data_IF_513544744395
#
_entry.id   IF_513544744395
#
_cell.length_a   1.000
_cell.length_b   1.000
_cell.length_c   1.000
_cell.angle_alpha   90.00
_cell.angle_beta   90.00
_cell.angle_gamma   90.00
#
_symmetry.space_group_name_H-M   'P 1'
#
loop_
_entity.id
_entity.type
_entity.pdbx_description
1 polymer ?
#
# COMPACT_ATOMS: atom_id res chain seq x y z
N UNK A 1 16.07 1.49 -10.87
CA UNK A 1 14.72 0.80 -10.29
C UNK A 1 13.87 2.38 -9.77
N UNK A 2 12.27 2.06 -10.67
CA UNK A 2 11.64 3.04 -10.27
C UNK A 2 10.93 3.13 -9.26
N UNK A 3 10.70 4.41 -8.63
CA UNK A 3 9.87 4.70 -7.72
C UNK A 3 8.98 6.02 -7.87
N UNK A 4 8.22 5.94 -7.53
CA UNK A 4 6.86 7.22 -7.79
C UNK A 4 6.48 7.74 -7.20
N UNK A 5 7.03 7.71 -5.43
CA UNK A 5 7.24 8.85 -4.51
C UNK A 5 8.52 8.46 -3.41
N UNK A 6 8.78 9.70 -3.17
CA UNK A 6 9.78 9.46 -2.32
C UNK A 6 9.70 9.82 -0.91
N UNK A 7 10.37 9.65 -0.20
CA UNK A 7 10.08 9.29 1.70
C UNK A 7 9.77 11.13 2.13
N UNK A 8 10.18 12.42 1.90
CA UNK A 8 9.68 13.27 2.05
C UNK A 8 8.34 13.65 1.93
N UNK A 9 7.51 12.98 0.70
CA UNK A 9 6.68 13.10 0.26
C UNK A 9 5.49 12.18 0.90
N UNK A 10 6.24 10.67 1.66
CA UNK A 10 5.49 10.14 2.53
C UNK A 10 5.48 10.72 3.73
N UNK A 11 6.52 11.33 4.14
CA UNK A 11 5.93 12.24 5.64
C UNK A 11 5.16 13.34 5.41
N UNK A 12 4.50 13.59 4.45
CA UNK A 12 3.20 14.61 3.98
C UNK A 12 2.13 14.12 4.52
N UNK A 13 1.57 12.76 4.30
CA UNK A 13 0.87 11.77 4.29
C UNK A 13 0.84 10.53 5.50
N UNK A 14 1.82 10.69 6.39
CA UNK A 14 1.98 9.99 7.61
C UNK A 14 2.77 10.75 8.28
N UNK A 15 1.72 10.13 9.65
CA UNK A 15 2.20 11.14 11.28
C UNK A 15 3.62 11.11 11.45
N UNK A 16 4.43 11.83 12.50
CA UNK A 16 5.61 10.99 12.77
C UNK A 16 5.62 9.81 13.81
N UNK A 17 4.78 9.39 14.50
CA UNK A 17 4.24 8.55 15.26
C UNK A 17 4.12 7.24 14.34
N UNK A 18 3.71 7.57 13.23
CA UNK A 18 3.59 6.23 12.00
C UNK A 18 4.54 5.93 11.51
N UNK A 19 5.83 7.03 11.10
CA UNK A 19 6.95 7.15 10.34
C UNK A 19 8.29 6.04 11.58
N UNK A 20 7.64 6.37 12.89
CA UNK A 20 8.73 5.84 13.98
C UNK A 20 7.98 4.38 13.74
N UNK A 21 7.42 3.95 13.67
CA UNK A 21 6.88 1.80 13.02
C UNK A 21 8.05 1.63 11.87
N UNK A 22 8.33 2.24 11.05
CA UNK A 22 8.85 1.69 9.98
C UNK A 22 10.64 1.68 10.57
N UNK A 23 11.08 0.61 10.54
CA UNK A 23 12.68 0.37 10.84
C UNK A 23 13.54 1.28 10.17
N UNK A 24 14.53 1.88 10.93
CA UNK A 24 15.29 2.98 10.24
C UNK A 24 15.73 2.90 8.47
N UNK A 25 15.27 3.46 8.03
CA UNK A 25 15.86 2.89 6.33
C UNK A 25 14.93 2.60 5.54
N UNK A 26 13.95 1.72 6.19
CA UNK A 26 13.16 0.72 5.25
C UNK A 26 11.56 2.05 4.87
N UNK A 27 11.35 2.82 4.63
CA UNK A 27 11.07 4.17 4.10
C UNK A 27 10.96 3.90 2.49
N UNK A 28 12.08 3.77 2.40
CA UNK A 28 12.57 3.91 0.89
C UNK A 28 12.26 1.94 0.73
N UNK A 29 12.26 1.36 1.46
CA UNK A 29 11.65 0.03 0.53
C UNK A 29 10.12 -0.44 0.50
N UNK A 30 10.49 0.07 1.12
CA UNK A 30 8.14 0.57 1.37
C UNK A 30 7.49 0.97 0.03
N UNK A 31 8.31 2.14 0.44
CA UNK A 31 7.61 2.74 -1.33
C UNK A 31 8.28 2.20 -2.69
N UNK A 32 9.28 1.23 -2.65
CA UNK A 32 9.57 0.32 -3.57
C UNK A 32 8.12 -0.36 -3.93
N UNK A 33 7.92 -1.55 -2.38
CA UNK A 33 6.94 -2.09 -2.64
C UNK A 33 5.56 -1.73 -3.24
N UNK A 34 5.57 -0.44 -2.72
CA UNK A 34 4.03 0.09 -3.36
C UNK A 34 3.78 0.40 -4.74
N UNK A 35 5.22 0.99 -5.05
CA UNK A 35 5.23 1.21 -6.42
C UNK A 35 4.72 0.20 -7.45
N UNK A 36 5.29 -1.19 -6.74
CA UNK A 36 5.10 -2.35 -7.46
C UNK A 36 3.64 -2.70 -8.28
N UNK A 37 3.03 -2.34 -6.32
CA UNK A 37 1.58 -2.74 -6.51
C UNK A 37 0.67 -2.04 -7.40
N UNK A 38 0.65 -0.20 -6.96
CA UNK A 38 0.47 0.37 -8.41
C UNK A 38 0.82 0.77 -9.72
N UNK A 39 1.63 -0.08 -9.89
CA UNK A 39 2.27 0.32 -11.46
C UNK A 39 1.60 -1.19 -12.03
N UNK A 40 1.33 -2.32 -11.08
CA UNK A 40 0.63 -3.44 -11.15
C UNK A 40 -0.83 -2.97 -11.57
N UNK A 41 -1.64 -2.39 -10.77
CA UNK A 41 -2.93 -1.64 -11.15
C UNK A 41 -3.28 -0.93 -12.19
N UNK A 42 -1.72 0.03 -13.04
CA UNK A 42 -2.08 0.86 -13.36
C UNK A 42 -2.12 0.58 -15.08
N UNK A 43 -1.15 -0.73 -14.93
CA UNK A 43 -0.79 -1.71 -16.80
C UNK A 43 -1.41 -1.45 -17.48
N UNK A 44 -2.71 -1.42 -17.24
CA UNK A 44 -3.91 -1.04 -18.71
C UNK A 44 -4.13 -0.07 -18.85
N UNK A 45 -3.73 0.91 -18.17
CA UNK A 45 -4.10 2.64 -18.01
C UNK A 45 -3.06 3.10 -19.40
N UNK A 46 -3.73 3.62 -20.22
CA UNK A 46 -2.72 4.08 -21.14
C UNK A 46 -2.71 6.00 -21.16
N UNK A 47 -1.46 5.81 -21.01
CA UNK A 47 -0.75 7.54 -20.77
C UNK A 47 1.01 7.64 -21.63
N UNK A 48 0.81 8.78 -21.60
CA UNK A 48 2.35 8.77 -22.12
C UNK A 48 3.03 9.01 -21.02
N UNK A 49 4.41 8.29 -21.11
CA UNK A 49 5.74 7.31 -20.08
C UNK A 49 6.70 8.10 -20.70
N UNK A 50 7.74 8.71 -20.33
CA UNK A 50 9.12 9.18 -20.50
C UNK A 50 10.01 7.48 -20.57
N UNK A 51 10.94 7.52 -21.28
CA UNK A 51 11.55 6.24 -21.41
C UNK A 51 12.37 5.53 -20.14
N UNK A 52 11.94 6.37 -18.80
CA UNK A 52 12.30 6.12 -17.17
C UNK A 52 10.90 4.77 -16.64
N UNK A 53 9.54 5.66 -17.92
CA UNK A 53 8.49 4.66 -17.05
C UNK A 53 7.64 5.43 -16.41
N UNK A 54 7.97 7.16 -16.36
CA UNK A 54 6.93 7.97 -15.36
C UNK A 54 6.25 8.55 -16.09
N UNK A 55 4.45 8.50 -16.09
CA UNK A 55 4.33 9.47 -16.89
C UNK A 55 4.81 10.93 -16.94
N UNK A 56 4.70 11.52 -18.56
CA UNK A 56 4.98 12.43 -18.76
C UNK A 56 3.89 14.50 -18.50
N UNK A 57 2.66 13.45 -18.43
CA UNK A 57 1.77 14.49 -17.18
C UNK A 57 1.93 14.78 -16.24
N UNK A 58 1.85 16.04 -15.50
CA UNK A 58 2.42 16.08 -14.11
C UNK A 58 1.17 15.70 -13.45
N UNK A 59 0.03 15.90 -13.65
CA UNK A 59 -1.00 15.65 -12.62
C UNK A 59 -1.28 14.05 -12.06
N UNK A 60 -0.62 13.08 -13.35
CA UNK A 60 -0.51 11.91 -13.70
C UNK A 60 0.56 10.79 -12.64
N UNK A 61 1.55 11.90 -12.53
CA UNK A 61 2.86 11.80 -12.08
C UNK A 61 2.27 11.91 -10.33
N UNK A 62 2.16 12.91 -10.36
CA UNK A 62 1.33 13.11 -8.90
C UNK A 62 0.41 12.48 -8.18
N UNK A 63 -0.41 11.82 -8.75
CA UNK A 63 -1.70 10.67 -8.49
C UNK A 63 -1.19 9.57 -8.36
N UNK A 64 0.00 9.11 -9.09
CA UNK A 64 1.06 8.24 -9.00
C UNK A 64 1.56 7.80 -7.47
N UNK A 65 2.28 9.11 -7.34
CA UNK A 65 2.89 9.39 -5.82
C UNK A 65 2.18 9.27 -4.58
N UNK A 66 0.93 10.21 -4.52
CA UNK A 66 0.19 10.02 -3.85
C UNK A 66 -0.28 8.90 -3.66
N UNK A 67 -0.76 7.67 -4.81
CA UNK A 67 -1.80 6.48 -4.38
C UNK A 67 -0.41 5.76 -3.55
N UNK A 68 0.90 5.99 -4.44
CA UNK A 68 2.06 4.81 -3.49
C UNK A 68 2.18 5.35 -2.22
N UNK A 69 2.04 6.70 -1.37
CA UNK A 69 1.83 7.23 -0.32
C UNK A 69 1.21 6.72 0.78
N UNK A 70 -0.18 6.72 -0.15
CA UNK A 70 -1.33 6.46 0.55
C UNK A 70 -1.25 4.73 0.94
N UNK A 71 -0.69 4.02 -0.22
CA UNK A 71 -0.77 2.31 0.11
C UNK A 71 0.38 2.42 1.36
N UNK A 72 1.24 3.22 1.54
CA UNK A 72 2.33 2.36 2.80
C UNK A 72 1.76 3.24 4.17
N UNK A 73 0.97 4.29 3.90
CA UNK A 73 0.07 4.68 5.38
C UNK A 73 -1.00 3.51 5.08
N UNK A 74 -1.69 2.84 4.47
CA UNK A 74 -2.76 1.56 4.52
C UNK A 74 -2.00 0.92 5.65
N UNK A 75 -0.46 -0.11 4.74
CA UNK A 75 0.56 -0.71 5.79
C UNK A 75 0.53 -0.55 6.84
N UNK A 76 1.22 0.70 7.32
CA UNK A 76 1.10 1.20 8.87
C UNK A 76 0.18 1.24 9.75
N UNK A 77 -0.78 1.77 8.64
CA UNK A 77 -2.16 1.72 9.56
C UNK A 77 -2.78 0.24 9.89
N UNK A 78 -2.33 -1.01 9.04
CA UNK A 78 -3.17 -2.09 9.71
C UNK A 78 -1.70 -3.06 9.95
N UNK A 79 -0.86 -1.93 10.33
CA UNK A 79 0.59 -3.09 10.76
C UNK A 79 0.76 -4.16 9.59
N UNK A 80 1.25 -4.02 8.72
CA UNK A 80 1.35 -4.93 7.59
C UNK A 80 2.45 -4.53 7.54
N UNK A 81 3.66 -6.06 6.95
CA UNK A 81 5.00 -5.52 6.85
C UNK A 81 4.72 -6.22 5.53
N UNK A 82 5.33 -5.43 3.97
CA UNK A 82 5.39 -5.87 2.45
C UNK A 82 6.88 -6.42 2.43
N UNK A 83 7.80 -6.18 3.42
CA UNK A 83 9.41 -6.79 3.14
C UNK A 83 9.82 -7.68 3.80
N UNK A 84 8.99 -8.22 4.68
CA UNK A 84 9.28 -9.77 5.60
C UNK A 84 8.79 -10.84 4.39
N UNK A 85 8.03 -10.84 3.19
CA UNK A 85 7.74 -11.82 1.79
C UNK A 85 6.20 -12.30 2.65
N UNK A 86 5.92 -13.83 1.70
CA UNK A 86 5.19 -14.57 2.78
C UNK A 86 4.56 -15.15 3.55
N UNK A 87 6.05 -15.18 4.36
CA UNK A 87 5.98 -15.30 5.87
C UNK A 87 5.99 -13.80 6.58
N UNK A 88 5.66 -12.81 6.06
CA UNK A 88 5.78 -11.32 6.71
C UNK A 88 3.98 -10.53 7.45
N UNK A 89 3.47 -11.98 7.31
CA UNK A 89 2.55 -12.39 8.18
C UNK A 89 3.10 -13.08 9.71
N UNK A 90 3.30 -11.71 10.31
CA UNK A 90 3.83 -12.92 12.15
C UNK A 90 2.97 -12.95 11.90
N UNK A 91 2.29 -14.19 13.03
CA UNK A 91 1.38 -14.88 13.03
C UNK A 91 0.85 -14.06 14.25
N UNK A 92 -0.70 -13.30 14.32
CA UNK A 92 -0.94 -12.65 15.34
C UNK A 92 -0.56 -13.72 16.40
N UNK A 93 -0.08 -13.18 17.38
CA UNK A 93 0.06 -13.75 19.03
C UNK A 93 -1.34 -14.33 19.00
N UNK A 94 -1.41 -15.41 18.70
CA UNK A 94 -2.62 -15.86 18.71
C UNK A 94 -2.53 -16.39 21.02
N UNK A 95 -3.29 -15.30 21.37
CA UNK A 95 -4.07 -15.55 22.58
C UNK A 95 -2.53 -16.14 23.88
N UNK A 96 -1.97 -14.71 24.36
CA UNK A 96 -1.81 -15.41 25.73
C UNK A 96 -3.28 -15.45 26.39
N UNK A 97 -3.38 -16.40 26.58
CA UNK A 97 -4.97 -16.92 27.45
C UNK A 97 -4.11 -16.39 28.63
N UNK A 98 -4.53 -15.53 29.54
CA UNK A 98 -4.52 -15.27 31.04
C UNK A 98 -5.96 -14.97 31.17
N UNK A 99 -6.77 -16.33 31.70
CA UNK A 99 -7.77 -16.11 32.47
C UNK A 99 -8.72 -15.53 32.22
N UNK A 100 -9.72 -16.32 31.00
CA UNK A 100 -11.00 -16.47 30.84
C UNK A 100 -12.17 -15.63 30.57
N UNK A 101 -11.51 -15.26 29.24
CA UNK A 101 -12.59 -14.60 28.06
C UNK A 101 -11.95 -14.71 26.88
N UNK A 102 -12.65 -15.94 25.62
CA UNK A 102 -12.83 -16.12 24.34
C UNK A 102 -13.54 -15.13 24.08
N UNK A 103 -13.35 -13.94 23.38
CA UNK A 103 -14.05 -13.35 22.64
C UNK A 103 -13.61 -13.73 21.28
N UNK A 104 -14.49 -14.56 20.23
CA UNK A 104 -14.63 -14.76 19.00
C UNK A 104 -14.87 -13.31 18.17
N UNK A 105 -14.17 -12.66 17.63
CA UNK A 105 -14.72 -11.71 16.67
C UNK A 105 -14.20 -12.20 15.27
N UNK A 106 -14.74 -12.16 13.88
CA UNK A 106 -14.35 -12.53 12.74
C UNK A 106 -12.59 -12.41 12.37
N UNK A 107 -11.95 -13.44 13.22
CA UNK A 107 -10.42 -13.45 12.65
C UNK A 107 -10.08 -13.64 11.55
N UNK A 108 -10.41 -14.51 10.52
CA UNK A 108 -10.43 -15.16 9.72
C UNK A 108 -10.96 -14.01 8.25
N UNK A 109 -11.66 -12.76 8.84
CA UNK A 109 -12.22 -12.11 7.74
C UNK A 109 -10.82 -10.94 7.75
N UNK A 110 -10.36 -10.79 9.09
CA UNK A 110 -9.03 -9.74 9.16
C UNK A 110 -8.52 -10.08 8.48
N UNK A 111 -7.93 -11.36 8.45
CA UNK A 111 -6.73 -12.33 7.92
C UNK A 111 -6.84 -11.81 6.53
N UNK A 112 -7.89 -12.24 5.79
CA UNK A 112 -8.15 -12.06 4.09
C UNK A 112 -8.01 -10.89 3.87
N UNK A 113 -8.42 -9.85 4.71
CA UNK A 113 -8.31 -8.43 4.38
C UNK A 113 -6.53 -7.45 4.19
N UNK A 114 -5.83 -8.20 5.25
CA UNK A 114 -4.61 -8.21 5.85
C UNK A 114 -3.95 -8.57 4.12
N UNK A 115 -4.52 -9.87 4.01
CA UNK A 115 -3.77 -10.56 2.45
C UNK A 115 -3.70 -9.71 1.36
N UNK A 116 -5.04 -9.22 1.45
CA UNK A 116 -5.45 -8.09 0.21
C UNK A 116 -4.91 -7.13 -0.01
N UNK A 117 -4.36 -6.38 1.39
CA UNK A 117 -3.74 -5.06 1.25
C UNK A 117 -2.16 -5.49 1.31
N UNK A 118 -1.70 -6.48 1.33
CA UNK A 118 -0.38 -7.02 1.23
C UNK A 118 -0.23 -7.33 -0.44
N UNK A 119 -1.23 -8.03 -1.16
CA UNK A 119 -1.21 -8.68 -2.26
C UNK A 119 -1.90 -7.15 -3.46
N UNK A 120 -2.68 -6.62 -3.21
CA UNK A 120 -3.29 -6.06 -4.26
C UNK A 120 -3.35 -4.24 -3.86
N UNK A 121 -3.97 -3.00 -4.37
CA UNK A 121 -3.96 -2.58 -4.03
C UNK A 121 -4.74 -1.53 -3.12
N UNK A 122 -4.62 -0.61 -2.10
CA UNK A 122 -5.36 -0.09 -0.92
C UNK A 122 -6.83 0.65 -1.72
N UNK A 123 -8.02 0.26 -1.27
CA UNK A 123 -9.31 1.20 -2.14
C UNK A 123 -8.92 2.79 -1.96
N UNK A 124 -8.33 3.35 -0.75
CA UNK A 124 -8.08 4.56 -0.92
C UNK A 124 -7.19 5.14 -2.10
N UNK A 125 -6.41 4.04 -1.98
CA UNK A 125 -5.52 4.57 -3.21
C UNK A 125 -6.21 4.50 -4.52
N UNK A 126 -6.79 3.38 -4.57
CA UNK A 126 -7.73 3.44 -6.08
C UNK A 126 -8.67 4.79 -6.04
N UNK A 127 -9.08 5.17 -4.98
CA UNK A 127 -9.84 6.45 -5.39
C UNK A 127 -9.21 7.40 -5.79
N UNK A 128 -7.56 7.99 -5.34
CA UNK A 128 -6.68 8.82 -5.93
C UNK A 128 -6.64 8.42 -7.47
N UNK A 129 -6.27 7.46 -7.72
CA UNK A 129 -5.83 6.96 -9.15
C UNK A 129 -7.53 7.36 -10.17
N UNK A 130 -8.17 6.58 -9.78
CA UNK A 130 -9.54 7.04 -10.35
C UNK A 130 -9.69 8.57 -10.46
N UNK A 131 -9.45 9.54 -9.26
CA UNK A 131 -9.81 10.56 -9.64
C UNK A 131 -9.23 11.42 -11.04
N UNK A 132 -7.75 10.24 -10.73
CA UNK A 132 -6.71 11.28 -11.89
C UNK A 132 -7.37 10.71 -13.10
N UNK A 133 -8.13 9.79 -13.39
CA UNK A 133 -8.35 9.21 -14.85
C UNK A 133 -7.84 7.66 -14.80
N UNK A 134 -7.00 6.94 -14.22
CA UNK A 134 -6.38 5.84 -14.10
C UNK A 134 -7.33 4.90 -12.81
N UNK A 135 -6.61 3.27 -13.39
CA UNK A 135 -7.32 2.63 -12.29
C UNK A 135 -8.61 2.12 -13.14
N UNK A 136 -9.17 2.25 -14.18
CA UNK A 136 -10.40 1.99 -14.87
C UNK A 136 -10.99 0.17 -14.80
N UNK A 137 -9.97 -0.29 -15.39
CA UNK A 137 -9.83 -1.90 -15.72
C UNK A 137 -10.16 -2.77 -14.60
N UNK A 138 -9.66 -2.06 -13.47
CA UNK A 138 -9.68 -3.51 -12.62
C UNK A 138 -11.29 -3.16 -11.67
N UNK A 139 -12.12 -2.54 -12.06
CA UNK A 139 -13.56 -2.32 -11.38
C UNK A 139 -14.77 -3.40 -12.15
N UNK A 140 -13.70 -4.17 -13.35
CA UNK A 140 -14.84 -5.12 -13.93
C UNK A 140 -15.19 -7.02 -13.33
N UNK A 141 -14.33 -6.70 -11.66
CA UNK A 141 -14.16 -7.80 -11.09
C UNK A 141 -15.16 -7.84 -9.98
N UNK A 142 -16.48 -7.73 -9.65
CA UNK A 142 -17.55 -7.71 -9.39
C UNK A 142 -17.72 -9.85 -9.43
#
# INVERSE_FOLDING_TARGET
>A
MLTYATPDQLAEHVTAAQLDQLDDGDAHRYLRAATQIVRFATKNDLYDATPAGLPTDPVLADALAVATCVQVREWIHNGINPLAGTAGLTPVVMSAATNGSSVSYNDTEQASARTRLLTGLADTAYSVLRTAGLGSSMAARR
#
